data_IF_346861177302
#
_entry.id   IF_346861177302
#
_cell.length_a   1.000
_cell.length_b   1.000
_cell.length_c   1.000
_cell.angle_alpha   90.00
_cell.angle_beta   90.00
_cell.angle_gamma   90.00
#
_symmetry.space_group_name_H-M   'P 1'
#
loop_
_entity.id
_entity.type
_entity.pdbx_description
1 polymer ?
#
# COMPACT_ATOMS: atom_id res chain seq x y z
N UNK A 1 10.51 -3.35 15.32
CA UNK A 1 9.50 -2.27 15.40
C UNK A 1 8.44 -3.01 16.71
N UNK A 2 8.78 -2.39 18.02
CA UNK A 2 8.00 -3.12 19.28
C UNK A 2 7.44 -1.59 19.66
N UNK A 3 6.54 -0.89 19.31
CA UNK A 3 5.90 0.60 19.95
C UNK A 3 5.41 0.73 19.08
N UNK A 4 4.79 1.59 19.20
CA UNK A 4 3.38 2.87 18.52
C UNK A 4 3.85 3.59 17.28
N UNK A 5 3.24 3.38 16.53
CA UNK A 5 3.55 4.20 15.28
C UNK A 5 4.74 5.64 15.46
N UNK A 6 4.32 6.46 16.56
CA UNK A 6 5.26 7.71 17.17
C UNK A 6 6.44 7.58 17.37
N UNK A 7 6.55 6.22 17.82
CA UNK A 7 8.18 5.82 18.44
C UNK A 7 8.78 5.43 17.72
N UNK A 8 8.55 5.31 16.57
CA UNK A 8 9.71 4.79 15.44
C UNK A 8 9.69 5.39 13.98
N UNK A 9 9.16 6.63 14.32
CA UNK A 9 9.19 7.05 12.99
C UNK A 9 10.59 7.18 12.28
N UNK A 10 10.81 6.63 10.89
CA UNK A 10 12.35 6.61 10.06
C UNK A 10 12.00 7.39 8.75
N UNK A 11 12.70 7.78 8.35
CA UNK A 11 12.50 8.13 6.79
C UNK A 11 12.50 7.35 5.84
N UNK A 12 11.47 7.66 5.28
CA UNK A 12 11.07 7.27 4.12
C UNK A 12 11.94 6.64 3.25
N UNK A 13 12.27 5.41 1.96
CA UNK A 13 12.44 5.35 0.92
C UNK A 13 12.72 6.33 0.03
N UNK A 14 10.91 6.39 -0.32
CA UNK A 14 10.25 7.40 -0.79
C UNK A 14 9.23 7.17 -0.34
N UNK A 15 8.13 8.24 -0.54
CA UNK A 15 6.71 9.19 -0.26
C UNK A 15 6.05 10.17 -0.73
N UNK A 16 4.46 9.95 -1.24
CA UNK A 16 4.15 11.14 -1.63
C UNK A 16 2.97 11.69 -0.76
N UNK A 17 2.74 13.00 -0.62
CA UNK A 17 1.98 13.46 0.54
C UNK A 17 0.65 13.96 -0.68
N UNK A 18 -0.43 12.76 -0.08
CA UNK A 18 -1.72 12.94 -0.71
C UNK A 18 -2.96 14.07 0.07
N UNK A 19 -2.64 15.10 1.03
CA UNK A 19 -3.29 16.39 1.09
C UNK A 19 -4.36 16.78 1.75
N UNK A 20 -4.79 15.14 1.84
CA UNK A 20 -5.90 14.50 2.18
C UNK A 20 -5.78 13.61 3.78
N UNK A 21 -7.07 13.54 4.29
CA UNK A 21 -7.12 12.26 5.25
C UNK A 21 -7.96 10.88 4.77
N UNK A 22 -8.10 11.37 3.40
CA UNK A 22 -8.93 9.98 2.38
C UNK A 22 -8.80 10.19 1.49
N UNK A 23 -8.53 8.86 0.97
CA UNK A 23 -8.23 8.70 -0.69
C UNK A 23 -9.19 9.09 -1.61
N UNK A 24 -10.56 9.29 -1.12
CA UNK A 24 -11.50 9.63 -1.39
C UNK A 24 -11.61 11.34 -2.54
N UNK A 25 -10.78 11.65 -1.91
CA UNK A 25 -10.81 13.56 -2.27
C UNK A 25 -10.12 13.87 -3.40
N UNK A 26 -9.14 12.26 -3.84
CA UNK A 26 -8.66 11.72 -5.55
C UNK A 26 -8.00 11.10 -5.64
N UNK A 27 -8.89 9.70 -6.01
CA UNK A 27 -9.09 7.97 -5.35
C UNK A 27 -7.43 7.96 -7.19
N UNK A 28 -7.53 8.76 -8.13
CA UNK A 28 -6.81 8.58 -9.28
C UNK A 28 -5.28 9.44 -8.66
N UNK A 29 -5.01 10.38 -7.78
CA UNK A 29 -3.99 10.50 -7.55
C UNK A 29 -3.12 9.29 -6.51
N UNK A 30 -4.36 9.46 -5.62
CA UNK A 30 -3.98 7.81 -4.85
C UNK A 30 -3.56 6.64 -5.22
N UNK A 31 -3.97 6.17 -6.16
CA UNK A 31 -3.39 5.40 -7.19
C UNK A 31 -2.20 5.42 -7.91
N UNK A 32 -2.22 6.69 -8.87
CA UNK A 32 -0.70 6.97 -9.07
C UNK A 32 0.19 7.04 -7.77
N UNK A 33 0.02 7.34 -7.05
CA UNK A 33 0.95 7.69 -5.57
C UNK A 33 1.59 5.84 -5.67
N UNK A 34 0.43 5.06 -5.32
CA UNK A 34 0.53 3.58 -4.99
C UNK A 34 1.28 2.81 -6.14
N UNK A 35 1.14 2.88 -7.59
CA UNK A 35 1.85 2.97 -8.70
C UNK A 35 3.29 3.13 -8.58
N UNK A 36 3.50 4.50 -8.40
CA UNK A 36 5.16 4.65 -8.55
C UNK A 36 5.74 4.41 -7.43
N UNK A 37 5.50 4.12 -6.27
CA UNK A 37 5.48 3.44 -5.35
C UNK A 37 6.15 1.88 -5.60
N UNK A 38 5.29 1.06 -6.02
CA UNK A 38 5.48 -0.18 -6.61
C UNK A 38 6.43 -0.29 -7.53
N UNK A 39 5.99 0.58 -8.49
CA UNK A 39 7.54 0.39 -9.42
C UNK A 39 9.05 0.95 -8.95
N UNK A 40 9.27 2.18 -8.20
CA UNK A 40 10.29 2.31 -7.52
C UNK A 40 10.53 1.09 -6.44
N UNK A 41 10.12 0.28 -5.96
CA UNK A 41 9.80 -0.91 -5.04
C UNK A 41 11.01 -2.05 -5.97
N UNK A 42 9.95 -2.04 -7.73
CA UNK A 42 10.46 -3.61 -8.31
C UNK A 42 11.92 -2.74 -9.19
N UNK A 43 12.10 -1.55 -9.50
CA UNK A 43 13.43 -1.44 -10.01
C UNK A 43 14.46 -1.19 -9.74
N UNK A 44 14.10 -0.53 -7.90
CA UNK A 44 15.21 -0.29 -6.85
C UNK A 44 15.82 -1.14 -5.68
N UNK A 45 14.79 -1.89 -5.27
CA UNK A 45 14.57 -2.87 -3.73
C UNK A 45 14.68 -4.09 -4.40
N UNK A 46 13.72 -4.92 -5.26
CA UNK A 46 13.18 -6.22 -5.32
C UNK A 46 14.46 -6.93 -5.74
N UNK A 47 15.83 -6.37 -6.49
CA UNK A 47 16.73 -7.39 -7.07
C UNK A 47 17.76 -6.76 -6.32
N UNK A 48 17.66 -6.28 -5.61
CA UNK A 48 18.92 -4.76 -5.08
C UNK A 48 20.25 -5.88 -4.66
N UNK A 49 20.24 -6.94 -3.73
CA UNK A 49 20.82 -7.72 -3.47
C UNK A 49 20.29 -9.11 -4.63
N UNK A 50 21.53 -10.14 -4.24
CA UNK A 50 21.29 -11.41 -4.91
C UNK A 50 20.27 -12.20 -4.45
N UNK A 51 19.43 -11.71 -3.19
CA UNK A 51 18.23 -12.37 -3.00
C UNK A 51 16.90 -11.87 -3.27
N UNK A 52 16.03 -11.82 -3.51
CA UNK A 52 14.98 -11.43 -3.31
C UNK A 52 14.24 -10.56 -1.88
N UNK A 53 14.07 -9.05 -2.48
CA UNK A 53 13.15 -8.74 -0.86
C UNK A 53 12.25 -8.92 -1.00
N UNK A 54 11.37 -9.25 0.11
CA UNK A 54 9.78 -9.48 -0.17
C UNK A 54 9.18 -8.37 0.13
N UNK A 55 8.25 -7.73 -0.39
CA UNK A 55 7.23 -6.75 -0.23
C UNK A 55 6.01 -7.01 0.74
N UNK A 56 5.60 -6.34 1.51
CA UNK A 56 4.48 -6.07 2.18
C UNK A 56 3.64 -5.22 2.12
N UNK A 57 2.49 -5.26 2.24
CA UNK A 57 1.78 -3.77 1.48
C UNK A 57 0.32 -3.88 2.72
N UNK A 58 0.07 -2.80 3.48
CA UNK A 58 -1.29 -2.72 4.00
C UNK A 58 -1.60 -1.59 3.20
N UNK A 59 -3.11 -2.02 2.77
CA UNK A 59 -3.74 -1.20 2.24
C UNK A 59 -5.23 -0.51 3.31
N UNK A 60 -5.58 0.50 2.65
CA UNK A 60 -6.54 1.28 3.49
C UNK A 60 -7.81 0.27 4.12
N UNK A 61 -8.57 0.59 5.02
CA UNK A 61 -9.72 -0.50 5.60
C UNK A 61 -11.13 -0.25 4.88
N UNK A 62 -10.59 0.22 3.52
CA UNK A 62 -12.44 0.54 2.95
C UNK A 62 -12.64 -0.48 2.07
N UNK A 63 -13.62 -1.41 2.88
CA UNK A 63 -14.54 -2.60 1.94
C UNK A 63 -15.56 -2.85 1.32
N UNK A 64 -16.13 -1.59 1.31
CA UNK A 64 -17.36 -0.94 0.35
C UNK A 64 -17.29 0.23 -0.59
N UNK A 65 -17.88 0.36 -1.76
CA UNK A 65 -17.66 1.64 -2.36
C UNK A 65 -16.76 2.40 -3.05
N UNK A 66 -16.67 3.40 -3.35
CA UNK A 66 -15.18 3.53 -3.79
C UNK A 66 -14.23 3.09 -3.24
N UNK A 67 -14.07 2.74 -2.07
CA UNK A 67 -12.65 2.12 -1.39
C UNK A 67 -12.71 0.92 -1.64
N UNK A 68 -13.80 -0.16 -2.06
CA UNK A 68 -13.68 -1.54 -2.60
C UNK A 68 -13.18 -1.57 -4.37
N UNK A 69 -13.49 -0.32 -5.13
CA UNK A 69 -13.48 -0.15 -6.39
C UNK A 69 -11.20 0.31 -6.39
N UNK A 70 -10.79 0.90 -5.51
CA UNK A 70 -9.75 1.10 -4.91
C UNK A 70 -8.64 -0.24 -4.83
N UNK A 71 -9.62 -0.75 -3.93
CA UNK A 71 -8.95 -1.89 -3.21
C UNK A 71 -8.56 -3.00 -4.64
N UNK A 72 -9.66 -3.11 -5.80
CA UNK A 72 -9.58 -4.09 -6.71
C UNK A 72 -8.84 -3.68 -7.83
N UNK A 73 -8.41 -1.86 -8.12
CA UNK A 73 -7.61 -1.82 -8.65
C UNK A 73 -5.91 -1.95 -8.27
N UNK A 74 -6.07 -1.57 -7.15
CA UNK A 74 -4.66 -1.82 -6.29
C UNK A 74 -4.08 -3.28 -6.64
N UNK A 75 -4.71 -4.37 -6.76
CA UNK A 75 -5.13 -5.89 -6.24
C UNK A 75 -4.60 -5.84 -7.92
N UNK A 76 -5.14 -5.33 -8.95
CA UNK A 76 -5.04 -5.42 -10.33
C UNK A 76 -3.46 -5.17 -10.58
N UNK A 77 -2.92 -3.77 -10.42
CA UNK A 77 -2.38 -3.12 -10.33
C UNK A 77 -0.82 -4.00 -9.98
N UNK A 78 -1.03 -4.35 -8.91
CA UNK A 78 0.43 -4.90 -7.80
C UNK A 78 0.17 -6.61 -8.09
N UNK A 79 -0.65 -6.91 -8.19
CA UNK A 79 -0.80 -8.64 -8.90
C UNK A 79 -0.23 -9.41 -7.47
N UNK A 80 -0.27 -9.17 -6.30
CA UNK A 80 0.51 -9.93 -4.81
C UNK A 80 0.24 -11.84 -5.16
N UNK A 81 1.21 -11.73 -4.49
CA UNK A 81 1.43 -13.14 -4.65
C UNK A 81 0.36 -14.25 -3.99
N UNK A 82 0.44 -13.28 -2.27
CA UNK A 82 -0.33 -13.90 -1.27
C UNK A 82 -1.49 -12.37 -0.87
N UNK A 83 -2.73 -12.70 -0.27
CA UNK A 83 -3.48 -11.75 -0.19
C UNK A 83 -3.84 -12.39 1.36
N UNK A 84 -3.79 -11.51 2.64
CA UNK A 84 -4.22 -11.59 3.82
C UNK A 84 -5.30 -10.51 3.83
N UNK A 85 -6.64 -10.93 4.16
CA UNK A 85 -7.77 -10.46 4.85
C UNK A 85 -7.64 -10.70 6.15
N UNK A 86 -7.66 -9.33 6.86
CA UNK A 86 -8.27 -9.86 8.47
C UNK A 86 -9.97 -9.16 8.75
N UNK A 87 -10.64 -10.11 8.76
CA UNK A 87 -11.96 -9.91 9.02
C UNK A 87 -12.74 -10.15 10.61
N UNK A 88 -13.46 -10.13 11.16
CA UNK A 88 -14.23 -10.79 11.81
C UNK A 88 -15.45 -11.24 11.87
N UNK A 89 -15.98 -12.48 11.65
CA UNK A 89 -17.20 -12.89 11.54
C UNK A 89 -18.21 -12.02 11.57
N UNK A 90 -19.30 -11.74 10.63
CA UNK A 90 -20.53 -10.80 10.50
C UNK A 90 -21.61 -11.59 11.59
N UNK A 91 -21.67 -10.97 12.52
CA UNK A 91 -22.89 -11.81 13.72
C UNK A 91 -24.43 -12.30 12.64
#
# INVERSE_FOLDING_TARGET
ILGPSFTHLQMPYRSFYIGASTPKQNPDYYLNCINELYKTYMMEIAHRSNTFTPLVINTHGWIRGIGFDLLIQILKSIRPMYIYQFAFPEN
#
